data_IF_562873429322
#
_entry.id   IF_562873429322
#
_cell.length_a   1.000
_cell.length_b   1.000
_cell.length_c   1.000
_cell.angle_alpha   90.00
_cell.angle_beta   90.00
_cell.angle_gamma   90.00
#
_symmetry.space_group_name_H-M   'P 1'
#
loop_
_entity.id
_entity.type
_entity.pdbx_description
1 polymer ?
#
# COMPACT_ATOMS: atom_id res chain seq x y z
N UNK A 1 2.52 15.58 20.65
CA UNK A 1 1.32 15.64 19.16
C UNK A 1 1.58 14.74 18.36
N UNK A 2 0.48 13.84 18.19
CA UNK A 2 1.32 12.80 17.26
C UNK A 2 2.02 13.47 15.68
N UNK A 3 2.54 13.12 15.60
CA UNK A 3 3.20 13.55 13.83
C UNK A 3 2.76 12.69 12.86
N UNK A 4 1.93 11.83 12.80
CA UNK A 4 0.75 11.57 12.03
C UNK A 4 -0.01 12.15 11.78
N UNK A 5 -0.70 12.97 12.66
CA UNK A 5 -1.69 14.20 13.04
C UNK A 5 -1.49 15.36 12.05
N UNK A 6 -0.44 16.13 12.64
CA UNK A 6 0.55 16.77 11.34
C UNK A 6 0.61 16.67 9.47
N UNK A 7 1.00 15.15 9.82
CA UNK A 7 1.13 14.63 7.91
C UNK A 7 -0.06 14.64 7.29
N UNK A 8 -1.58 14.31 8.01
CA UNK A 8 -2.84 14.47 7.95
C UNK A 8 -2.95 15.83 7.23
N UNK A 9 -3.48 16.46 8.64
CA UNK A 9 -3.46 17.98 8.27
C UNK A 9 -2.43 18.59 7.35
N UNK A 10 -0.98 17.91 7.18
CA UNK A 10 -0.50 18.72 5.82
C UNK A 10 -1.26 18.21 4.78
N UNK A 11 -1.13 16.83 4.54
CA UNK A 11 -1.90 16.23 3.20
C UNK A 11 -3.12 16.75 2.74
N UNK A 12 -4.02 16.91 3.84
CA UNK A 12 -5.23 17.96 3.37
C UNK A 12 -5.28 19.29 3.02
N UNK A 13 -3.76 19.49 3.40
CA UNK A 13 -3.94 21.33 3.02
C UNK A 13 -3.11 21.72 1.90
N UNK A 14 -2.93 20.13 1.05
CA UNK A 14 -2.17 20.30 0.24
C UNK A 14 -3.00 20.48 -1.41
N UNK A 15 -3.17 21.80 -2.35
CA UNK A 15 -3.50 21.61 -3.33
C UNK A 15 -3.71 20.53 -3.98
N UNK A 16 -5.22 20.27 -4.34
CA UNK A 16 -5.31 19.42 -5.61
C UNK A 16 -4.43 19.68 -6.51
N UNK A 17 -2.86 18.69 -6.41
CA UNK A 17 -2.14 19.03 -7.44
C UNK A 17 -1.10 18.71 -7.16
N UNK A 18 -0.81 17.31 -5.80
CA UNK A 18 0.64 16.41 -5.41
C UNK A 18 0.89 15.87 -7.27
N UNK A 19 1.70 16.44 -7.68
CA UNK A 19 2.14 15.95 -9.17
C UNK A 19 2.62 14.56 -9.40
N UNK A 20 2.38 13.94 -9.94
CA UNK A 20 3.39 13.12 -10.59
C UNK A 20 4.41 12.71 -9.90
N UNK A 21 5.32 13.69 -9.04
CA UNK A 21 6.77 13.85 -8.90
C UNK A 21 6.82 14.19 -7.26
N UNK A 22 5.42 13.63 -6.32
CA UNK A 22 5.86 13.27 -5.09
C UNK A 22 5.67 11.81 -4.96
N UNK A 23 6.89 11.47 -5.33
CA UNK A 23 7.04 9.76 -5.16
C UNK A 23 7.23 9.58 -3.88
N UNK A 24 8.17 10.10 -2.93
CA UNK A 24 8.44 10.05 -1.52
C UNK A 24 7.03 9.85 -0.49
N UNK A 25 6.39 11.35 -0.45
CA UNK A 25 4.57 11.51 -0.16
C UNK A 25 4.00 9.96 -0.60
N UNK A 26 4.11 10.09 -1.68
CA UNK A 26 2.96 8.77 -2.48
C UNK A 26 3.45 7.15 -1.80
N UNK A 27 4.10 7.33 -1.09
CA UNK A 27 4.98 5.74 -0.38
C UNK A 27 4.27 6.15 1.25
N UNK A 28 3.90 7.02 2.03
CA UNK A 28 3.21 7.52 3.39
C UNK A 28 1.89 7.33 3.15
N UNK A 29 1.85 5.45 3.30
CA UNK A 29 0.38 4.72 2.79
C UNK A 29 -0.86 5.56 4.51
N UNK A 30 -0.09 5.19 5.83
CA UNK A 30 -0.62 5.50 6.96
C UNK A 30 -1.78 6.51 7.47
N UNK A 31 -1.31 7.89 6.60
CA UNK A 31 -2.46 9.21 6.41
C UNK A 31 -3.26 9.19 5.37
N UNK A 32 -3.03 8.56 4.28
CA UNK A 32 -3.85 8.45 3.10
C UNK A 32 -4.98 7.28 3.48
N UNK A 33 -4.27 6.49 4.31
CA UNK A 33 -5.46 5.10 4.59
C UNK A 33 -6.53 5.70 5.62
N UNK A 34 -5.96 6.63 6.16
CA UNK A 34 -7.15 6.92 7.64
C UNK A 34 -7.85 8.14 6.91
N UNK A 35 -7.04 9.05 5.65
CA UNK A 35 -8.17 9.78 5.34
C UNK A 35 -9.37 9.02 4.55
N UNK A 36 -8.97 8.13 3.64
CA UNK A 36 -9.82 7.07 3.22
C UNK A 36 -11.13 6.50 3.96
N UNK A 37 -10.45 6.14 5.21
CA UNK A 37 -11.49 5.02 6.49
C UNK A 37 -12.47 6.31 7.04
N UNK A 38 -12.33 7.90 7.22
CA UNK A 38 -13.19 8.45 7.19
C UNK A 38 -14.18 8.67 6.51
N UNK A 39 -14.08 8.24 5.23
CA UNK A 39 -15.33 8.68 3.97
C UNK A 39 -15.61 7.13 3.59
N UNK A 40 -15.06 6.05 3.82
CA UNK A 40 -15.26 4.69 3.66
C UNK A 40 -15.81 4.07 4.87
N UNK A 41 -16.65 3.21 4.88
CA UNK A 41 -16.81 1.78 5.88
C UNK A 41 -15.80 0.79 5.40
N UNK A 42 -14.29 0.48 6.28
CA UNK A 42 -13.42 -0.91 5.93
C UNK A 42 -14.66 -2.21 6.01
N UNK A 43 -13.71 -2.94 4.99
CA UNK A 43 -14.50 -4.46 4.66
C UNK A 43 -15.83 -4.42 3.64
N UNK A 44 -16.34 -3.00 4.26
CA UNK A 44 -17.60 -3.24 3.15
C UNK A 44 -17.85 -1.73 2.32
N UNK A 45 -16.91 -0.98 1.99
CA UNK A 45 -16.37 0.15 1.02
C UNK A 45 -15.22 0.27 0.52
N UNK A 46 -14.59 0.29 1.32
CA UNK A 46 -12.93 -0.22 1.48
C UNK A 46 -12.22 -1.39 1.76
N UNK A 47 -11.59 -1.95 1.12
CA UNK A 47 -10.99 -2.99 0.68
C UNK A 47 -9.71 -2.68 0.37
N UNK A 48 -8.83 -3.27 1.31
CA UNK A 48 -6.69 -3.45 1.77
C UNK A 48 -6.63 -4.23 0.56
N UNK A 49 -5.42 -4.26 0.10
CA UNK A 49 -4.79 -5.65 -0.46
C UNK A 49 -3.27 -4.95 -0.36
N UNK A 50 -2.23 -5.88 -0.43
CA UNK A 50 -1.06 -5.55 -0.32
C UNK A 50 -0.39 -5.91 -1.34
N UNK A 51 0.58 -5.64 -1.97
CA UNK A 51 1.55 -6.59 -3.39
C UNK A 51 2.20 -7.61 -2.28
N UNK A 52 2.80 -7.91 -1.49
CA UNK A 52 3.30 -8.96 0.00
C UNK A 52 2.47 -9.77 -0.43
N UNK A 53 0.87 -9.88 -0.11
CA UNK A 53 -0.12 -10.61 -0.41
C UNK A 53 0.05 -11.53 -1.94
N UNK A 54 0.07 -10.46 -2.69
CA UNK A 54 0.03 -11.01 -4.19
C UNK A 54 1.04 -11.83 -4.75
N UNK A 55 2.24 -11.41 -4.20
CA UNK A 55 3.83 -12.14 -4.34
C UNK A 55 3.73 -13.27 -3.91
N UNK A 56 2.52 -13.71 -2.36
CA UNK A 56 3.16 -14.86 -1.95
C UNK A 56 3.25 -16.18 -2.43
N UNK A 57 4.34 -17.32 -2.99
CA UNK A 57 3.95 -17.80 -3.47
C UNK A 57 2.62 -18.89 -3.47
N UNK A 58 2.45 -19.75 -3.91
CA UNK A 58 1.34 -20.84 -3.57
C UNK A 58 -0.23 -20.15 -3.31
N UNK A 59 -0.02 -19.39 -5.28
CA UNK A 59 -1.65 -19.06 -5.42
C UNK A 59 -1.97 -17.53 -4.34
N UNK A 60 -1.03 -16.69 -4.01
CA UNK A 60 -0.83 -15.07 -3.44
C UNK A 60 -2.02 -14.67 -4.47
N UNK A 61 -1.84 -14.73 -5.27
CA UNK A 61 -2.99 -13.94 -6.96
C UNK A 61 -3.80 -14.19 -7.02
N UNK A 62 -4.08 -15.55 -6.93
CA UNK A 62 -5.83 -16.14 -6.88
C UNK A 62 -6.42 -16.18 -5.00
N UNK A 63 -5.46 -16.07 -4.09
CA UNK A 63 -6.27 -15.33 -3.08
C UNK A 63 -6.78 -14.58 -2.51
N UNK A 64 -6.13 -13.25 -3.28
CA UNK A 64 -5.99 -11.66 -3.35
C UNK A 64 -7.70 -11.21 -4.31
N UNK A 65 -7.49 -12.23 -5.11
CA UNK A 65 -8.43 -12.08 -6.38
C UNK A 65 -9.75 -12.45 -5.76
N UNK A 66 -9.55 -13.56 -5.37
CA UNK A 66 -10.93 -13.93 -4.07
C UNK A 66 -11.27 -13.30 -3.46
N UNK A 67 -10.54 -12.71 -2.41
CA UNK A 67 -10.70 -11.38 -1.61
C UNK A 67 -12.15 -10.35 -2.52
N UNK A 68 -10.87 -10.15 -3.32
CA UNK A 68 -11.66 -8.55 -4.05
C UNK A 68 -12.90 -8.77 -4.95
N UNK A 69 -13.46 -10.33 -5.54
CA UNK A 69 -14.38 -10.82 -6.03
C UNK A 69 -15.66 -10.69 -5.18
N UNK A 70 -15.33 -11.44 -3.88
CA UNK A 70 -16.15 -11.26 -2.61
C UNK A 70 -16.62 -10.07 -2.37
N UNK A 71 -15.72 -8.95 -2.08
CA UNK A 71 -15.97 -7.78 -1.82
C UNK A 71 -16.80 -6.65 -3.03
N UNK A 72 -16.62 -6.91 -4.00
CA UNK A 72 -17.33 -6.79 -5.68
C UNK A 72 -18.77 -7.76 -5.13
N UNK A 73 -19.17 -8.37 -4.37
CA UNK A 73 -20.62 -9.30 -5.01
C UNK A 73 -20.13 -10.25 -6.42
N UNK A 74 -19.13 -10.25 -6.30
CA UNK A 74 -18.80 -11.28 -7.96
C UNK A 74 -18.67 -12.64 -7.53
N UNK A 75 -18.84 -13.44 -8.51
CA UNK A 75 -18.54 -14.99 -8.02
C UNK A 75 -17.58 -15.02 -8.51
N UNK A 76 -16.79 -16.27 -7.60
CA UNK A 76 -15.43 -16.17 -7.71
C UNK A 76 -15.20 -17.19 -9.07
N UNK A 77 -13.84 -16.63 -9.85
CA UNK A 77 -13.10 -16.47 -10.97
C UNK A 77 -11.55 -17.38 -10.49
N UNK A 78 -11.72 -18.32 -11.36
CA UNK A 78 -9.82 -19.21 -11.48
C UNK A 78 -9.28 -18.41 -12.59
N UNK A 79 -8.13 -17.54 -11.82
CA UNK A 79 -7.15 -16.66 -12.86
C UNK A 79 -6.43 -17.70 -13.90
N UNK A 80 -6.82 -17.35 -15.32
CA UNK A 80 -6.26 -18.44 -16.07
C UNK A 80 -4.49 -18.02 -16.17
N UNK A 81 -3.98 -16.66 -15.45
CA UNK A 81 -2.86 -16.75 -16.00
C UNK A 81 -2.64 -15.85 -14.78
N UNK A 82 -1.29 -16.01 -13.76
CA UNK A 82 -0.72 -15.29 -12.26
C UNK A 82 0.73 -14.38 -12.99
N UNK A 83 0.94 -14.51 -13.83
CA UNK A 83 2.64 -14.08 -14.69
C UNK A 83 2.37 -12.84 -14.37
N UNK A 84 3.77 -11.65 -13.25
CA UNK A 84 3.44 -10.58 -13.73
C UNK A 84 3.30 -10.19 -15.05
N UNK A 85 2.72 -9.40 -15.64
CA UNK A 85 2.68 -8.52 -16.62
C UNK A 85 3.06 -6.97 -16.12
N UNK A 86 4.33 -6.41 -16.97
CA UNK A 86 5.22 -4.96 -16.89
C UNK A 86 6.39 -5.35 -16.12
N UNK A 87 6.61 -6.86 -15.91
CA UNK A 87 7.81 -7.04 -15.32
C UNK A 87 9.50 -6.28 -16.10
N UNK A 88 10.12 -5.69 -15.50
CA UNK A 88 11.53 -5.26 -16.61
C UNK A 88 12.37 -5.79 -15.68
N UNK A 89 13.51 -6.04 -16.79
CA UNK A 89 14.65 -6.36 -15.89
C UNK A 89 15.26 -5.35 -15.95
N UNK A 90 15.86 -5.18 -14.65
CA UNK A 90 17.36 -3.58 -14.73
C UNK A 90 18.62 -4.29 -14.73
N UNK A 91 19.33 -3.62 -15.55
CA UNK A 91 20.91 -3.93 -15.50
C UNK A 91 21.50 -3.85 -14.08
N UNK A 92 22.62 -4.25 -13.92
CA UNK A 92 23.30 -4.03 -12.60
C UNK A 92 23.43 -2.61 -12.48
N UNK A 93 24.13 -1.77 -13.65
CA UNK A 93 24.04 -0.21 -13.52
C UNK A 93 22.74 0.26 -13.45
N UNK A 94 21.40 -0.45 -13.21
CA UNK A 94 20.13 0.59 -12.88
C UNK A 94 19.41 0.21 -11.60
N UNK A 95 20.61 -0.62 -10.91
CA UNK A 95 20.31 -0.58 -9.43
C UNK A 95 20.50 1.18 -8.59
N UNK A 96 19.65 1.51 -7.87
CA UNK A 96 19.50 2.21 -7.12
C UNK A 96 21.26 2.34 -6.24
N UNK A 97 21.70 3.14 -5.65
CA UNK A 97 22.70 2.94 -4.73
C UNK A 97 22.49 2.41 -3.17
N UNK A 98 23.28 1.36 -2.96
CA UNK A 98 22.77 0.78 -1.53
C UNK A 98 22.80 1.65 -0.62
N UNK A 99 24.18 2.79 -0.13
CA UNK A 99 23.40 3.95 0.83
C UNK A 99 21.84 4.84 0.71
N UNK A 100 21.72 4.98 -0.67
CA UNK A 100 20.37 6.18 -0.88
C UNK A 100 19.60 5.04 -0.78
N UNK A 101 19.20 3.82 -0.71
CA UNK A 101 18.45 2.45 -0.48
C UNK A 101 18.19 1.74 0.83
N UNK A 102 19.77 2.74 1.70
CA UNK A 102 19.98 2.32 3.15
C UNK A 102 18.76 3.42 4.11
N UNK A 103 19.41 5.00 2.89
CA UNK A 103 18.59 6.10 3.62
C UNK A 103 16.84 6.23 3.49
N UNK A 104 16.06 5.46 2.56
CA UNK A 104 14.72 4.91 1.88
C UNK A 104 13.98 4.42 3.19
N UNK A 105 15.15 3.16 3.44
CA UNK A 105 14.59 2.18 4.43
C UNK A 105 14.30 2.88 6.09
N UNK A 106 15.40 3.56 6.05
CA UNK A 106 15.24 4.38 7.44
C UNK A 106 14.14 5.13 7.61
N UNK A 107 14.08 6.09 6.47
CA UNK A 107 12.93 7.19 6.03
C UNK A 107 11.28 6.44 6.50
N UNK A 108 10.98 5.25 5.47
CA UNK A 108 9.97 4.89 5.69
C UNK A 108 10.13 4.42 6.98
N UNK A 109 10.76 3.68 7.41
CA UNK A 109 10.44 2.69 8.85
C UNK A 109 9.42 2.98 9.70
N UNK A 110 9.71 4.17 10.21
CA UNK A 110 8.53 4.67 11.15
C UNK A 110 7.08 5.09 10.41
N UNK A 111 7.16 5.58 9.08
CA UNK A 111 5.90 5.36 8.16
C UNK A 111 5.51 3.92 7.78
N UNK A 112 5.96 3.06 7.73
CA UNK A 112 5.25 1.48 7.53
C UNK A 112 5.02 1.14 8.87
N UNK A 113 5.40 1.34 9.94
CA UNK A 113 5.08 0.86 11.85
C UNK A 113 3.71 1.74 11.55
N UNK A 114 3.25 2.71 11.62
CA UNK A 114 2.53 3.64 11.24
C UNK A 114 0.95 3.12 10.62
N UNK A 115 1.76 2.50 9.34
CA UNK A 115 1.17 1.80 8.73
C UNK A 115 -0.28 0.54 9.05
N UNK A 116 1.62 -0.33 9.81
CA UNK A 116 0.50 -1.56 10.26
C UNK A 116 -0.29 -1.04 11.26
N UNK A 117 0.45 -0.31 12.42
CA UNK A 117 -0.99 0.27 13.48
C UNK A 117 -2.56 0.57 12.99
N UNK A 118 -2.39 1.52 11.72
CA UNK A 118 -3.13 2.06 10.90
C UNK A 118 -4.00 0.57 10.81
N UNK A 119 -3.65 -0.06 9.62
CA UNK A 119 -4.15 -1.08 9.12
C UNK A 119 -4.84 -2.36 10.10
N UNK A 120 -4.19 -2.55 11.34
CA UNK A 120 -4.89 -3.00 12.61
C UNK A 120 -6.04 -2.58 13.54
N UNK A 121 -5.51 -1.05 13.26
CA UNK A 121 -6.79 -0.40 13.77
C UNK A 121 -8.41 -0.72 13.32
N UNK A 122 -8.22 -0.72 12.00
CA UNK A 122 -9.08 -1.13 10.86
C UNK A 122 -9.44 -2.00 10.44
N UNK A 123 -8.78 -3.11 11.21
CA UNK A 123 -9.10 -4.35 11.23
C UNK A 123 -8.54 -5.56 9.75
N UNK A 124 -7.70 -4.62 9.16
CA UNK A 124 -6.98 -5.01 8.12
C UNK A 124 -5.48 -6.06 8.75
N UNK A 125 -5.50 -7.02 7.50
CA UNK A 125 -4.19 -7.93 7.77
C UNK A 125 -3.02 -6.84 6.99
N UNK A 126 -2.11 -6.49 8.84
CA UNK A 126 -0.88 -5.48 8.37
C UNK A 126 0.22 -6.57 7.84
N UNK A 127 1.01 -5.90 6.65
CA UNK A 127 2.31 -6.33 6.54
C UNK A 127 3.43 -6.99 7.14
N UNK A 128 3.44 -6.44 8.34
CA UNK A 128 4.27 -6.73 9.58
C UNK A 128 5.88 -6.17 8.94
N UNK A 129 5.45 -4.50 8.95
CA UNK A 129 7.08 -4.22 8.41
C UNK A 129 7.99 -3.84 9.84
#
# INVERSE_FOLDING_TARGET
>A
MNALLTQVEYLESLPAGHGCHSFVGRGMYAPLLRIWARHFVPHEELLVVTLEELKKKNGGAQRVMNKVFRFLGLPRHVLADTKPSNARSYAAADVADPALLSELKAFYAPHNRALDRVMNELGFDAPGY
#
